data_IF_234040569562
#
_entry.id   IF_234040569562
#
_cell.length_a   1.000
_cell.length_b   1.000
_cell.length_c   1.000
_cell.angle_alpha   90.00
_cell.angle_beta   90.00
_cell.angle_gamma   90.00
#
_symmetry.space_group_name_H-M   'P 1'
#
loop_
_entity.id
_entity.type
_entity.pdbx_description
1 polymer ?
#
# COMPACT_ATOMS: atom_id res chain seq x y z
N UNK A 1 21.68 -17.14 -15.15
CA UNK A 1 21.15 -16.00 -16.56
C UNK A 1 21.31 -14.71 -15.89
N UNK A 2 22.57 -13.85 -16.63
CA UNK A 2 22.58 -12.78 -16.04
C UNK A 2 21.37 -11.99 -16.44
N UNK A 3 20.51 -10.90 -16.24
CA UNK A 3 19.70 -10.14 -16.26
C UNK A 3 20.71 -9.28 -16.48
N UNK A 4 20.45 -8.82 -18.04
CA UNK A 4 21.06 -7.74 -18.65
C UNK A 4 20.08 -6.33 -17.98
N UNK A 5 21.07 -5.45 -17.32
CA UNK A 5 20.57 -3.96 -17.42
C UNK A 5 19.27 -3.18 -18.13
N UNK A 6 19.66 -3.63 -19.03
CA UNK A 6 18.85 -2.93 -20.48
C UNK A 6 17.60 -3.72 -20.22
N UNK A 7 17.32 -4.87 -20.16
CA UNK A 7 15.81 -6.06 -20.39
C UNK A 7 15.26 -5.41 -18.92
N UNK A 8 16.23 -5.17 -18.32
CA UNK A 8 15.24 -4.48 -16.99
C UNK A 8 14.48 -3.06 -16.89
N UNK A 9 15.64 -2.29 -17.58
CA UNK A 9 15.12 -1.22 -17.80
C UNK A 9 14.24 -1.01 -18.58
N UNK A 10 13.91 -1.76 -19.93
CA UNK A 10 12.77 -2.11 -20.66
C UNK A 10 11.70 -2.69 -20.03
N UNK A 11 11.94 -3.40 -19.24
CA UNK A 11 10.25 -3.77 -18.42
C UNK A 11 9.91 -3.00 -17.42
N UNK A 12 10.77 -2.07 -16.74
CA UNK A 12 10.48 -1.15 -15.96
C UNK A 12 9.87 -0.40 -16.54
N UNK A 13 10.07 0.65 -17.95
CA UNK A 13 9.58 1.57 -18.82
C UNK A 13 8.00 1.29 -19.67
N UNK A 14 8.27 -0.38 -19.85
CA UNK A 14 6.88 -0.72 -20.36
C UNK A 14 5.73 -0.97 -19.31
N UNK A 15 6.53 -1.15 -17.89
CA UNK A 15 5.01 -1.17 -16.73
C UNK A 15 4.88 0.15 -16.20
N UNK A 16 5.58 1.17 -16.27
CA UNK A 16 5.29 2.95 -16.08
C UNK A 16 4.91 2.99 -17.52
N UNK A 17 5.23 2.86 -18.79
CA UNK A 17 3.48 3.16 -19.60
C UNK A 17 2.28 2.90 -19.52
N UNK A 18 2.28 1.34 -19.24
CA UNK A 18 0.81 1.45 -18.80
C UNK A 18 -0.21 1.32 -17.70
N UNK A 19 1.09 1.38 -16.66
CA UNK A 19 0.70 2.53 -15.42
C UNK A 19 0.02 4.09 -15.77
N UNK A 20 0.98 5.07 -16.44
CA UNK A 20 0.23 6.14 -17.07
C UNK A 20 -0.66 6.00 -17.33
N UNK A 21 -1.22 5.18 -18.68
CA UNK A 21 -1.85 5.03 -19.37
C UNK A 21 -3.24 4.87 -18.72
N UNK A 22 -3.18 3.85 -17.79
CA UNK A 22 -4.18 3.69 -16.83
C UNK A 22 -4.32 4.86 -15.95
N UNK A 23 -3.75 5.72 -15.27
CA UNK A 23 -4.29 6.61 -14.78
C UNK A 23 -4.69 7.66 -15.72
N UNK A 24 -4.72 7.52 -16.63
CA UNK A 24 -5.30 8.54 -17.79
C UNK A 24 -6.94 7.96 -17.82
N UNK A 25 -6.98 6.69 -17.85
CA UNK A 25 -7.96 6.20 -18.44
C UNK A 25 -8.99 5.85 -16.91
N UNK A 26 -8.43 6.61 -15.88
CA UNK A 26 -9.14 6.25 -14.65
C UNK A 26 -9.91 7.45 -14.68
N UNK A 27 -9.14 8.82 -14.77
CA UNK A 27 -10.21 10.01 -15.22
C UNK A 27 -11.45 10.05 -15.78
N UNK A 28 -10.89 9.31 -17.11
CA UNK A 28 -12.14 9.19 -18.38
C UNK A 28 -13.44 8.07 -17.34
N UNK A 29 -13.19 7.05 -16.95
CA UNK A 29 -13.55 5.56 -16.46
C UNK A 29 -14.44 5.85 -15.09
N UNK A 30 -14.26 6.98 -14.47
CA UNK A 30 -14.67 7.68 -13.11
C UNK A 30 -13.58 6.31 -11.95
N UNK A 31 -13.49 5.10 -12.41
CA UNK A 31 -12.70 4.15 -11.29
C UNK A 31 -11.36 5.07 -10.54
N UNK A 32 -11.59 4.44 -9.62
CA UNK A 32 -10.13 4.99 -8.96
C UNK A 32 -8.72 4.44 -8.89
N UNK A 33 -8.10 5.40 -9.44
CA UNK A 33 -6.61 5.62 -10.03
C UNK A 33 -5.82 4.07 -9.35
N UNK A 34 -6.04 3.67 -8.14
CA UNK A 34 -5.39 2.76 -7.09
C UNK A 34 -6.03 1.37 -7.92
N UNK A 35 -6.83 1.06 -8.09
CA UNK A 35 -7.10 0.06 -8.52
C UNK A 35 -7.04 -0.25 -9.80
N UNK A 36 -6.75 0.72 -10.82
CA UNK A 36 -6.20 0.35 -11.93
C UNK A 36 -4.89 0.18 -11.98
N UNK A 37 -3.95 0.46 -11.22
CA UNK A 37 -2.72 0.55 -10.90
C UNK A 37 -2.58 -0.99 -9.95
N UNK A 38 -2.94 -1.10 -9.55
CA UNK A 38 -3.10 -2.50 -8.60
C UNK A 38 -3.37 -3.70 -9.67
N UNK A 39 -4.16 -3.34 -10.32
CA UNK A 39 -4.24 -4.16 -11.96
C UNK A 39 -3.30 -4.45 -12.60
N UNK A 40 -2.63 -3.39 -12.77
CA UNK A 40 -1.59 -3.41 -13.82
C UNK A 40 -0.29 -4.55 -13.46
N UNK A 41 -0.61 -3.58 -11.39
CA UNK A 41 0.93 -4.56 -10.72
C UNK A 41 0.65 -5.78 -11.12
N UNK A 42 -0.56 -6.33 -10.86
CA UNK A 42 -1.05 -8.28 -10.22
C UNK A 42 -0.61 -8.82 -11.26
N UNK A 43 -1.07 -8.17 -12.69
CA UNK A 43 -1.30 -8.72 -14.18
C UNK A 43 0.42 -8.98 -14.64
N UNK A 44 1.56 -7.72 -14.07
CA UNK A 44 2.37 -7.97 -13.96
C UNK A 44 3.30 -8.89 -13.34
N UNK A 45 2.62 -9.55 -12.07
CA UNK A 45 3.34 -10.09 -11.33
C UNK A 45 3.24 -11.84 -11.44
N UNK A 46 3.57 -12.50 -10.53
CA UNK A 46 3.75 -13.72 -10.43
C UNK A 46 2.59 -14.72 -11.15
N UNK A 47 1.42 -14.17 -11.02
CA UNK A 47 0.15 -14.73 -11.57
C UNK A 47 -0.02 -14.16 -12.71
N UNK A 48 0.56 -13.59 -13.24
CA UNK A 48 0.36 -12.91 -14.66
C UNK A 48 1.72 -12.96 -15.43
N UNK A 49 2.32 -11.99 -15.70
CA UNK A 49 3.64 -12.09 -16.86
C UNK A 49 4.49 -13.29 -16.29
N UNK A 50 4.19 -13.32 -14.78
CA UNK A 50 5.46 -14.20 -14.53
C UNK A 50 6.62 -13.72 -13.63
N UNK A 51 6.99 -12.43 -13.81
CA UNK A 51 8.01 -11.36 -12.86
C UNK A 51 8.17 -12.34 -11.41
N UNK A 52 9.19 -12.45 -11.15
CA UNK A 52 9.41 -13.07 -9.39
C UNK A 52 9.51 -12.62 -8.94
N UNK A 53 8.93 -11.97 -7.51
CA UNK A 53 8.97 -11.10 -6.62
C UNK A 53 9.66 -11.57 -5.58
N UNK A 54 10.86 -12.35 -5.56
CA UNK A 54 11.20 -13.14 -4.36
C UNK A 54 12.14 -12.09 -3.27
N UNK A 55 12.57 -11.03 -3.67
CA UNK A 55 13.48 -10.11 -2.93
C UNK A 55 12.43 -9.14 -2.02
N UNK A 56 12.48 -9.38 -0.96
CA UNK A 56 11.52 -8.73 0.12
C UNK A 56 12.81 -7.17 0.52
N UNK A 57 13.88 -7.93 0.24
CA UNK A 57 14.75 -6.45 0.42
C UNK A 57 14.94 -5.15 -0.45
N UNK A 58 14.21 -5.68 -1.90
CA UNK A 58 14.10 -4.60 -3.42
C UNK A 58 12.83 -4.14 -2.26
N UNK A 59 12.08 -4.87 -2.14
CA UNK A 59 10.26 -4.12 -2.10
C UNK A 59 10.38 -3.12 -0.80
N UNK A 60 10.98 -3.70 -0.10
CA UNK A 60 10.97 -2.56 1.47
C UNK A 60 11.45 -1.59 0.91
N UNK A 61 13.12 -1.33 0.30
CA UNK A 61 13.69 -0.12 -0.04
C UNK A 61 12.75 0.34 -1.31
N UNK A 62 12.23 -0.03 -2.09
CA UNK A 62 11.33 0.89 -3.36
C UNK A 62 10.28 1.62 -2.30
N UNK A 63 9.28 0.55 -1.25
CA UNK A 63 8.18 1.02 -0.54
C UNK A 63 8.97 1.96 0.63
N UNK A 64 9.99 2.07 0.68
CA UNK A 64 10.15 3.03 2.30
C UNK A 64 10.59 4.86 1.12
N UNK A 65 10.96 4.53 -0.40
CA UNK A 65 11.30 5.36 -0.88
C UNK A 65 10.02 6.03 -1.50
N UNK A 66 9.30 5.26 -1.59
CA UNK A 66 7.25 5.32 -2.09
C UNK A 66 7.20 6.62 -1.00
N UNK A 67 6.72 5.62 0.14
CA UNK A 67 6.09 5.90 1.35
C UNK A 67 6.76 7.44 1.91
N UNK A 68 7.79 7.76 1.73
CA UNK A 68 8.84 8.90 2.39
C UNK A 68 8.08 10.00 1.14
N UNK A 69 8.26 9.77 0.04
CA UNK A 69 7.32 10.68 -1.05
C UNK A 69 6.36 11.39 -0.90
N UNK A 70 5.66 10.17 -0.71
CA UNK A 70 4.30 10.24 -0.40
C UNK A 70 3.82 11.21 0.66
N UNK A 71 4.21 10.53 1.91
CA UNK A 71 4.19 11.13 3.46
C UNK A 71 4.61 13.10 3.16
N UNK A 72 5.57 13.16 2.04
CA UNK A 72 6.41 14.39 1.80
C UNK A 72 5.64 15.58 1.35
N UNK A 73 5.10 14.90 0.02
CA UNK A 73 4.45 15.97 -0.63
C UNK A 73 3.25 15.81 0.38
N UNK A 74 2.55 14.87 0.59
CA UNK A 74 1.05 15.73 1.72
C UNK A 74 0.98 16.49 2.91
N UNK A 75 2.50 16.70 3.43
CA UNK A 75 2.67 17.09 3.97
C UNK A 75 3.28 18.83 3.69
N UNK A 76 3.75 18.69 2.48
CA UNK A 76 3.82 20.19 1.68
C UNK A 76 2.71 20.48 1.02
N UNK A 77 1.96 19.78 0.56
CA UNK A 77 0.88 20.60 -0.16
C UNK A 77 -0.32 21.20 0.51
N UNK A 78 -0.12 20.75 2.18
CA UNK A 78 -1.36 21.09 2.93
C UNK A 78 -0.71 22.08 3.61
N UNK A 79 -1.98 23.48 3.05
CA UNK A 79 -1.19 25.45 3.50
C UNK A 79 -1.89 24.79 5.17
N UNK A 80 -1.20 25.52 5.97
CA UNK A 80 -1.07 25.67 7.53
C UNK A 80 -2.00 26.12 8.45
N UNK A 81 -2.64 27.59 7.03
CA UNK A 81 -3.54 28.28 7.62
C UNK A 81 -5.09 27.63 7.04
N UNK A 82 -5.28 26.22 6.36
CA UNK A 82 -6.62 25.69 6.27
C UNK A 82 -6.95 24.40 7.33
N UNK A 83 -5.55 24.57 7.89
CA UNK A 83 -5.71 23.17 8.93
C UNK A 83 -5.48 24.15 10.50
N UNK A 84 -4.81 24.77 10.84
CA UNK A 84 -5.16 25.48 11.73
C UNK A 84 -6.50 25.29 12.67
N UNK A 85 -7.37 25.74 12.20
CA UNK A 85 -9.12 25.52 12.58
C UNK A 85 -9.26 24.33 13.36
N UNK A 86 -8.71 23.35 12.71
CA UNK A 86 -9.15 21.81 12.63
C UNK A 86 -7.94 20.78 13.54
N UNK A 87 -6.66 21.57 13.24
CA UNK A 87 -6.27 20.81 14.20
C UNK A 87 -5.85 19.76 15.27
N UNK A 88 -6.38 20.60 16.46
CA UNK A 88 -6.94 19.49 17.54
C UNK A 88 -7.91 18.62 17.51
N UNK A 89 -8.71 18.45 16.17
CA UNK A 89 -9.84 17.38 16.17
C UNK A 89 -9.00 15.93 15.53
N UNK A 90 -8.27 17.12 14.41
CA UNK A 90 -7.31 15.95 14.01
C UNK A 90 -6.40 15.18 14.36
N UNK A 91 -5.48 15.76 15.40
CA UNK A 91 -4.78 15.08 16.49
C UNK A 91 -5.50 13.98 16.85
N UNK A 92 -6.54 13.98 17.83
CA UNK A 92 -7.11 13.22 18.07
C UNK A 92 -7.97 11.95 17.30
N UNK A 93 -8.19 12.32 16.34
CA UNK A 93 -8.44 11.25 15.21
C UNK A 93 -7.14 10.72 14.88
N UNK A 94 -6.31 10.65 14.71
CA UNK A 94 -5.15 10.20 14.11
C UNK A 94 -4.08 9.36 15.80
N UNK A 95 -4.68 10.14 16.74
CA UNK A 95 -4.27 9.47 17.94
C UNK A 95 -4.96 8.18 18.66
N UNK A 96 -6.24 8.82 19.37
CA UNK A 96 -7.31 8.16 20.13
C UNK A 96 -8.31 7.14 18.95
N UNK A 97 -8.39 7.49 17.89
CA UNK A 97 -9.04 7.04 16.88
C UNK A 97 -8.77 6.24 16.16
N UNK A 98 -6.87 5.94 15.87
CA UNK A 98 -5.95 5.02 15.24
C UNK A 98 -6.26 4.17 16.43
N UNK A 99 -6.00 4.14 17.56
CA UNK A 99 -5.55 3.40 18.70
C UNK A 99 -7.08 2.89 19.11
N UNK A 100 -8.27 2.91 19.01
CA UNK A 100 -9.45 2.37 18.83
C UNK A 100 -9.74 1.76 18.06
N UNK A 101 -9.63 2.13 17.03
CA UNK A 101 -9.70 1.31 15.34
C UNK A 101 -9.07 0.03 15.12
N UNK A 102 -7.77 0.26 15.52
CA UNK A 102 -6.67 -1.19 15.21
C UNK A 102 -6.66 -2.00 16.62
N UNK A 103 -7.09 -1.21 18.01
CA UNK A 103 -7.76 -2.80 19.31
C UNK A 103 -8.78 -3.45 18.18
N UNK A 104 -9.97 -2.64 17.92
CA UNK A 104 -10.98 -3.10 17.35
C UNK A 104 -11.25 -4.09 16.47
N UNK A 105 -10.55 -3.52 15.56
CA UNK A 105 -10.28 -4.70 13.96
C UNK A 105 -9.32 -5.48 14.56
N UNK A 106 -8.50 -5.60 15.18
CA UNK A 106 -6.95 -6.39 15.50
C UNK A 106 -7.48 -7.51 16.46
N UNK A 107 -8.53 -7.01 17.75
CA UNK A 107 -9.44 -8.53 18.29
C UNK A 107 -9.89 -9.27 16.77
N UNK A 108 -10.56 -8.75 16.45
CA UNK A 108 -11.52 -9.13 15.18
C UNK A 108 -11.02 -9.97 14.31
N UNK A 109 -9.97 -9.57 14.07
CA UNK A 109 -8.83 -10.06 12.86
C UNK A 109 -7.98 -11.41 13.87
N UNK A 110 -7.94 -11.48 15.10
CA UNK A 110 -7.39 -12.18 15.37
C UNK A 110 -8.49 -13.53 16.07
N UNK A 111 -9.86 -12.81 16.50
CA UNK A 111 -10.80 -14.04 17.02
C UNK A 111 -11.49 -14.64 15.60
N UNK A 112 -11.63 -13.86 14.48
CA UNK A 112 -12.09 -14.82 13.06
C UNK A 112 -10.73 -15.90 12.77
N UNK A 113 -9.25 -15.14 12.71
CA UNK A 113 -8.24 -16.07 12.72
C UNK A 113 -8.34 -17.37 13.29
N UNK A 114 -8.78 -17.44 14.80
CA UNK A 114 -8.70 -18.27 15.69
C UNK A 114 -10.14 -19.41 15.34
N UNK A 115 -10.83 -18.47 14.91
CA UNK A 115 -12.01 -19.77 14.50
C UNK A 115 -12.05 -20.53 13.01
N UNK A 116 -11.27 -19.59 12.25
CA UNK A 116 -11.14 -20.42 10.91
C UNK A 116 -10.36 -21.45 10.61
N UNK A 117 -9.40 -21.76 11.72
CA UNK A 117 -8.56 -22.95 11.49
C UNK A 117 -8.11 -23.42 10.21
N UNK A 118 -7.84 -22.27 8.90
CA UNK A 118 -7.29 -22.97 7.89
C UNK A 118 -6.23 -22.16 7.63
N UNK A 119 -5.68 -21.65 8.35
CA UNK A 119 -4.09 -20.93 8.28
C UNK A 119 -3.15 -21.63 9.28
N UNK A 120 -2.64 -22.55 8.76
CA UNK A 120 -1.75 -23.37 10.13
C UNK A 120 -0.15 -22.44 10.49
N UNK A 121 -0.85 -20.86 10.89
CA UNK A 121 0.23 -20.51 11.66
C UNK A 121 -0.84 -18.91 12.87
N UNK A 122 -1.03 -19.78 13.75
CA UNK A 122 -1.24 -19.11 14.65
C UNK A 122 -0.96 -17.43 14.33
N UNK A 123 -1.59 -16.44 13.73
CA UNK A 123 -1.60 -15.30 13.67
C UNK A 123 -1.78 -14.39 15.13
N UNK A 124 -0.72 -14.47 15.62
CA UNK A 124 -0.48 -13.64 17.38
C UNK A 124 -1.36 -12.61 17.65
N UNK A 125 -1.86 -12.15 18.45
CA UNK A 125 -2.85 -10.63 19.00
C UNK A 125 -1.98 -9.82 18.42
N UNK A 126 -0.39 -9.70 18.42
CA UNK A 126 0.72 -8.46 18.06
C UNK A 126 0.61 -8.58 16.47
N UNK A 127 0.21 -9.46 16.15
CA UNK A 127 0.52 -9.74 14.55
C UNK A 127 -0.71 -9.05 14.01
N UNK A 128 -2.33 -8.93 14.49
CA UNK A 128 -3.62 -8.88 14.04
C UNK A 128 -3.15 -6.95 14.88
N UNK A 129 -3.01 -6.82 15.49
CA UNK A 129 -3.24 -5.28 15.62
C UNK A 129 -2.09 -4.62 15.30
N UNK A 130 -0.93 -5.04 14.61
CA UNK A 130 0.06 -4.08 13.58
C UNK A 130 -0.38 -4.71 12.49
N UNK A 131 -1.39 -5.33 11.93
CA UNK A 131 -1.91 -5.34 10.38
C UNK A 131 -3.28 -4.42 10.19
N UNK A 132 -3.88 -4.49 11.41
CA UNK A 132 -5.03 -3.52 11.74
C UNK A 132 -4.79 -1.71 11.76
N UNK A 133 -3.43 -1.25 12.50
CA UNK A 133 -2.74 -0.75 12.16
C UNK A 133 -1.60 -0.04 11.13
N UNK A 134 -1.41 -0.35 9.99
CA UNK A 134 -1.35 -0.19 8.51
C UNK A 134 -2.62 0.13 7.65
#
# INVERSE_FOLDING_TARGET
MQINIEILLLAVSVLFFFSILAGKASSRFGVPALLLFLTVGMLSGSDGLGIPFNNIHAAHAISTVALCIILFSGGMDTQFKEIKPVISQGVILATVGVLLTTIITGLLIWWIAGITTIASTEVGLLTSLLIAAI
#
